data_IF_234647276336
#
_entry.id   IF_234647276336
#
_cell.length_a   1.000
_cell.length_b   1.000
_cell.length_c   1.000
_cell.angle_alpha   90.00
_cell.angle_beta   90.00
_cell.angle_gamma   90.00
#
_symmetry.space_group_name_H-M   'P 1'
#
loop_
_entity.id
_entity.type
_entity.pdbx_description
1 polymer ?
#
# COMPACT_ATOMS: atom_id res chain seq x y z
N UNK A 1 -9.97 -15.56 42.68
CA UNK A 1 -10.12 -14.57 41.22
C UNK A 1 -10.84 -13.07 41.68
N UNK A 2 -9.67 -12.00 42.24
CA UNK A 2 -10.64 -10.61 42.93
C UNK A 2 -10.78 -9.92 41.72
N UNK A 3 -11.95 -9.27 41.23
CA UNK A 3 -12.38 -8.51 40.05
C UNK A 3 -11.75 -6.85 40.41
N UNK A 4 -10.72 -7.28 40.12
CA UNK A 4 -9.12 -5.58 40.13
C UNK A 4 -10.17 -4.15 40.35
N UNK A 5 -10.91 -4.03 38.57
CA UNK A 5 -11.88 -2.65 38.48
C UNK A 5 -12.98 -2.23 40.11
N UNK A 6 -12.76 -2.92 40.89
CA UNK A 6 -13.79 -2.99 42.28
C UNK A 6 -12.91 -2.43 42.98
N UNK A 7 -11.63 -2.75 43.22
CA UNK A 7 -10.56 -2.11 44.17
C UNK A 7 -9.88 -1.27 43.68
N UNK A 8 -9.96 -0.34 42.70
CA UNK A 8 -9.22 0.68 42.59
C UNK A 8 -10.64 1.71 42.31
N UNK A 9 -11.80 1.56 41.32
CA UNK A 9 -12.56 2.35 41.55
C UNK A 9 -14.19 2.05 42.77
N UNK A 10 -14.13 1.47 43.49
CA UNK A 10 -14.99 1.41 44.31
C UNK A 10 -16.01 0.63 43.95
N UNK A 11 -16.19 0.90 42.38
CA UNK A 11 -17.72 0.48 41.48
C UNK A 11 -17.66 -0.70 39.87
N UNK A 12 -18.52 -0.77 39.78
CA UNK A 12 -18.67 -1.88 38.51
C UNK A 12 -18.29 -1.38 37.76
N UNK A 13 -17.54 -1.82 36.65
CA UNK A 13 -17.40 -0.92 35.53
C UNK A 13 -18.56 -0.82 34.23
N UNK A 14 -20.10 -1.06 34.69
CA UNK A 14 -20.81 -0.69 34.12
C UNK A 14 -21.67 0.42 35.33
N UNK A 15 -20.92 0.72 36.46
CA UNK A 15 -21.68 2.04 37.52
C UNK A 15 -20.71 3.04 37.16
N UNK A 16 -19.35 2.72 36.64
CA UNK A 16 -18.47 4.28 36.16
C UNK A 16 -18.92 4.35 34.95
N UNK A 17 -19.47 3.76 33.84
CA UNK A 17 -19.78 4.12 33.37
C UNK A 17 -21.32 5.34 32.93
N UNK A 18 -21.82 4.87 34.02
CA UNK A 18 -23.32 5.38 34.45
C UNK A 18 -22.82 6.92 34.46
N UNK A 19 -22.06 7.15 35.47
CA UNK A 19 -21.69 8.04 36.25
C UNK A 19 -20.71 9.47 35.73
N UNK A 20 -19.89 8.22 34.56
CA UNK A 20 -18.76 9.29 33.82
C UNK A 20 -19.47 9.23 32.12
N UNK A 21 -20.93 9.89 32.03
CA UNK A 21 -21.23 10.46 30.47
C UNK A 21 -20.03 10.53 29.47
N UNK A 22 -19.63 9.88 28.36
CA UNK A 22 -18.71 10.65 27.58
C UNK A 22 -19.56 11.99 27.10
N UNK A 23 -19.35 13.33 27.24
CA UNK A 23 -19.87 14.25 26.85
C UNK A 23 -18.75 13.62 25.16
N UNK A 24 -19.74 13.84 24.58
CA UNK A 24 -19.39 14.52 22.94
C UNK A 24 -18.93 15.72 22.83
N UNK A 25 -17.75 15.87 22.67
CA UNK A 25 -17.05 16.92 22.53
C UNK A 25 -16.67 16.94 20.88
N UNK A 26 -18.19 18.18 20.90
CA UNK A 26 -17.89 18.39 19.39
C UNK A 26 -16.91 19.58 19.07
N UNK A 27 -15.97 18.76 18.29
CA UNK A 27 -14.94 19.47 17.64
C UNK A 27 -15.53 20.33 16.61
N UNK A 28 -15.65 21.24 16.07
CA UNK A 28 -16.04 22.15 15.45
C UNK A 28 -15.11 21.20 14.25
N UNK A 29 -15.38 20.55 13.18
CA UNK A 29 -14.76 19.65 12.20
C UNK A 29 -13.96 20.99 10.92
N UNK A 30 -13.06 21.64 10.82
CA UNK A 30 -12.86 22.56 9.30
C UNK A 30 -13.93 22.34 8.31
N UNK A 31 -14.51 23.38 7.88
CA UNK A 31 -15.28 23.27 6.98
C UNK A 31 -14.56 22.54 5.34
N UNK A 32 -15.02 21.03 5.20
CA UNK A 32 -14.34 20.69 3.87
C UNK A 32 -15.01 21.82 2.64
N UNK A 33 -13.94 22.30 2.19
CA UNK A 33 -14.10 22.83 1.07
C UNK A 33 -15.05 21.78 -0.15
N UNK A 34 -15.99 21.76 -0.98
CA UNK A 34 -16.86 21.22 -1.04
C UNK A 34 -16.28 20.42 -2.22
N UNK A 35 -16.22 19.37 -1.64
CA UNK A 35 -16.19 17.69 -1.98
C UNK A 35 -16.59 17.66 -3.36
N UNK A 36 -16.19 17.63 -4.54
CA UNK A 36 -16.89 17.14 -5.84
C UNK A 36 -17.78 15.73 -5.10
N UNK A 37 -18.87 15.86 -5.03
CA UNK A 37 -20.16 15.33 -4.93
C UNK A 37 -20.17 13.55 -5.78
N UNK A 38 -18.60 12.92 -5.71
CA UNK A 38 -19.08 12.00 -6.67
C UNK A 38 -20.65 11.44 -6.50
N UNK A 39 -21.58 12.07 -7.29
CA UNK A 39 -22.51 11.27 -6.63
C UNK A 39 -22.68 9.25 -7.57
N UNK A 40 -23.49 8.56 -6.99
CA UNK A 40 -23.55 7.54 -7.84
C UNK A 40 -24.26 7.66 -8.92
N UNK A 41 -23.64 7.36 -9.87
CA UNK A 41 -24.77 7.59 -11.57
C UNK A 41 -25.65 6.08 -11.51
N UNK A 42 -27.18 6.21 -11.54
CA UNK A 42 -27.63 5.23 -11.87
C UNK A 42 -27.25 4.65 -12.78
N UNK A 43 -27.43 3.22 -13.06
CA UNK A 43 -27.17 2.08 -14.07
C UNK A 43 -28.08 2.55 -15.01
N UNK A 44 -29.11 2.67 -14.81
CA UNK A 44 -30.41 2.65 -16.00
C UNK A 44 -29.82 4.49 -16.66
N UNK A 45 -29.19 4.98 -15.86
CA UNK A 45 -28.49 6.22 -16.24
C UNK A 45 -27.28 6.38 -17.64
N UNK A 46 -26.71 5.77 -16.60
CA UNK A 46 -25.69 4.70 -17.81
C UNK A 46 -25.31 3.78 -19.03
N UNK A 47 -26.60 2.76 -18.93
CA UNK A 47 -27.10 2.02 -20.16
C UNK A 47 -27.89 3.17 -20.86
N UNK A 48 -28.69 4.00 -20.44
CA UNK A 48 -29.14 5.19 -21.28
C UNK A 48 -28.32 5.87 -22.02
N UNK A 49 -26.99 6.18 -21.56
CA UNK A 49 -26.34 7.18 -21.92
C UNK A 49 -25.25 6.26 -22.97
N UNK A 50 -25.06 5.11 -22.67
CA UNK A 50 -24.16 3.68 -23.19
C UNK A 50 -24.81 3.69 -24.35
N UNK A 51 -26.33 3.74 -24.62
CA UNK A 51 -27.12 2.99 -25.87
C UNK A 51 -27.68 4.13 -26.71
N UNK A 52 -27.29 5.46 -26.03
CA UNK A 52 -28.15 6.80 -27.08
C UNK A 52 -26.95 6.35 -28.52
N UNK A 53 -27.85 6.78 -29.69
CA UNK A 53 -26.85 7.31 -31.18
C UNK A 53 -26.28 8.06 -30.46
N UNK A 54 -24.82 7.84 -31.21
CA UNK A 54 -24.48 8.59 -31.12
C UNK A 54 -24.54 10.21 -32.43
N UNK A 55 -25.00 10.68 -31.57
CA UNK A 55 -25.27 12.39 -32.25
C UNK A 55 -23.67 12.73 -32.33
N UNK A 56 -22.85 12.46 -32.97
CA UNK A 56 -21.67 13.27 -33.60
C UNK A 56 -22.08 14.36 -34.31
N UNK A 57 -22.30 15.26 -33.64
CA UNK A 57 -22.11 16.97 -33.82
C UNK A 57 -20.62 17.13 -34.86
N UNK A 58 -20.43 17.45 -35.66
CA UNK A 58 -18.89 17.51 -36.20
C UNK A 58 -17.94 18.49 -35.83
N UNK A 59 -18.83 19.12 -34.85
CA UNK A 59 -18.15 20.05 -33.53
C UNK A 59 -17.16 19.62 -32.73
N UNK A 60 -17.32 18.29 -32.16
CA UNK A 60 -16.98 17.41 -31.08
C UNK A 60 -15.80 17.06 -31.33
N UNK A 61 -14.23 17.37 -31.16
CA UNK A 61 -13.15 16.56 -31.10
C UNK A 61 -13.52 15.35 -29.95
N UNK A 62 -12.64 14.33 -30.57
CA UNK A 62 -12.43 13.26 -29.47
C UNK A 62 -11.80 13.29 -28.34
N UNK A 63 -12.23 12.95 -27.30
CA UNK A 63 -12.12 13.05 -25.76
C UNK A 63 -10.60 12.54 -25.64
N UNK A 64 -9.43 13.46 -26.02
CA UNK A 64 -8.26 13.38 -25.64
C UNK A 64 -7.92 12.76 -24.46
N UNK A 65 -7.83 11.54 -24.24
CA UNK A 65 -7.45 11.16 -22.31
C UNK A 65 -6.39 12.47 -21.68
N UNK A 66 -5.75 12.60 -22.58
CA UNK A 66 -4.47 13.36 -21.90
C UNK A 66 -4.50 14.52 -23.14
N UNK A 67 -4.99 16.08 -22.55
CA UNK A 67 -4.40 17.21 -23.70
C UNK A 67 -2.66 17.12 -23.32
N UNK A 68 -2.08 17.27 -24.41
CA UNK A 68 -0.47 17.74 -24.16
C UNK A 68 -0.25 19.15 -23.69
N UNK A 69 -0.63 19.45 -22.45
CA UNK A 69 -1.08 20.97 -22.20
C UNK A 69 0.11 21.41 -21.79
N UNK A 70 0.48 22.24 -23.15
CA UNK A 70 2.25 22.97 -22.86
C UNK A 70 1.71 24.18 -21.96
N UNK A 71 2.28 24.30 -20.50
CA UNK A 71 2.34 25.10 -19.50
C UNK A 71 3.17 25.87 -19.67
N UNK A 72 3.16 26.92 -20.11
CA UNK A 72 3.98 28.15 -20.29
C UNK A 72 4.41 28.48 -18.54
N UNK A 73 5.61 28.20 -18.05
CA UNK A 73 5.93 28.27 -16.72
C UNK A 73 6.48 29.50 -16.76
N UNK A 74 6.14 30.61 -16.12
CA UNK A 74 7.08 31.95 -15.57
C UNK A 74 7.75 31.51 -14.21
N UNK A 75 8.96 31.66 -14.55
CA UNK A 75 10.08 31.29 -13.64
C UNK A 75 9.97 32.23 -12.53
N UNK A 76 9.59 33.52 -12.33
CA UNK A 76 9.43 34.26 -11.77
C UNK A 76 7.96 34.60 -10.48
N UNK A 77 7.01 33.45 -10.85
CA UNK A 77 5.46 33.37 -10.51
C UNK A 77 6.00 31.86 -9.63
N UNK A 78 6.68 30.97 -9.83
CA UNK A 78 6.93 29.88 -9.33
C UNK A 78 6.72 30.05 -7.44
N UNK A 79 6.52 29.33 -6.94
CA UNK A 79 5.85 29.59 -5.41
C UNK A 79 7.37 29.03 -4.80
N UNK A 80 7.70 30.48 -4.43
CA UNK A 80 9.20 30.38 -3.28
C UNK A 80 9.33 29.29 -2.32
N UNK A 81 8.64 28.47 -2.31
CA UNK A 81 8.61 26.99 -1.36
C UNK A 81 8.63 25.63 -2.76
N UNK A 82 9.73 25.36 -2.93
CA UNK A 82 9.80 24.07 -3.87
C UNK A 82 8.73 22.98 -3.32
N UNK A 83 7.64 22.52 -3.85
CA UNK A 83 6.85 21.52 -3.38
C UNK A 83 7.62 20.12 -3.39
N UNK A 84 7.93 19.68 -1.97
CA UNK A 84 8.55 18.18 -1.93
C UNK A 84 8.36 17.13 -2.64
N UNK A 85 9.04 17.23 -3.65
CA UNK A 85 9.77 16.00 -4.48
C UNK A 85 9.65 14.68 -3.27
N UNK A 86 8.41 14.04 -3.89
CA UNK A 86 7.78 12.96 -3.15
C UNK A 86 8.88 11.96 -3.80
N UNK A 87 9.54 11.43 -2.85
CA UNK A 87 10.75 10.69 -2.68
C UNK A 87 10.21 9.64 -4.13
N UNK A 88 10.81 9.54 -5.13
CA UNK A 88 10.90 8.37 -6.20
C UNK A 88 11.08 6.65 -5.49
N UNK A 89 9.97 5.96 -4.66
CA UNK A 89 10.01 4.31 -4.22
C UNK A 89 10.20 3.46 -5.45
N UNK A 90 11.45 3.26 -5.16
CA UNK A 90 11.84 1.65 -6.21
C UNK A 90 11.63 0.98 -5.76
N UNK A 91 10.44 -0.19 -6.89
CA UNK A 91 10.08 -1.40 -5.76
C UNK A 91 10.86 -2.41 -7.16
N UNK A 92 11.62 -3.44 -6.75
CA UNK A 92 12.13 -4.48 -7.39
C UNK A 92 11.45 -5.34 -7.51
N UNK A 93 11.27 -6.27 -8.42
CA UNK A 93 9.82 -7.35 -8.90
C UNK A 93 11.50 -8.51 -8.83
N UNK A 94 11.17 -9.56 -8.17
CA UNK A 94 12.09 -10.13 -8.28
C UNK A 94 11.25 -12.08 -8.54
N UNK A 95 11.43 -12.92 -9.75
CA UNK A 95 11.00 -13.63 -9.85
C UNK A 95 10.55 -14.57 -8.89
N UNK A 96 11.37 -15.14 -8.90
CA UNK A 96 10.89 -16.27 -7.13
C UNK A 96 11.76 -15.96 -5.77
N UNK A 97 11.51 -16.90 -5.14
CA UNK A 97 12.18 -16.36 -3.87
C UNK A 97 13.12 -17.04 -3.39
N UNK A 98 13.58 -18.39 -4.07
CA UNK A 98 14.93 -18.57 -4.59
C UNK A 98 15.86 -17.61 -5.14
N UNK A 99 15.58 -17.15 -5.91
CA UNK A 99 16.62 -16.06 -6.17
C UNK A 99 17.22 -14.93 -5.15
N UNK A 100 16.69 -14.65 -3.91
CA UNK A 100 17.32 -14.52 -3.11
C UNK A 100 18.11 -14.98 -2.18
N UNK A 101 18.17 -16.17 -2.48
CA UNK A 101 19.11 -16.89 -1.82
C UNK A 101 20.65 -17.31 -2.43
N UNK A 102 20.42 -16.69 -3.73
CA UNK A 102 21.74 -16.74 -4.75
C UNK A 102 22.17 -15.44 -4.36
N UNK A 103 24.06 -15.37 -4.17
CA UNK A 103 24.98 -14.73 -3.60
C UNK A 103 24.77 -13.36 -4.73
N UNK A 104 24.85 -14.01 -6.31
CA UNK A 104 24.86 -12.92 -7.29
C UNK A 104 23.85 -12.00 -7.32
N UNK A 105 22.81 -12.68 -7.06
CA UNK A 105 21.32 -11.90 -6.94
C UNK A 105 21.70 -10.69 -6.06
N UNK A 106 22.00 -11.44 -4.50
CA UNK A 106 21.73 -10.50 -3.49
C UNK A 106 23.20 -9.08 -3.98
N UNK A 107 24.27 -9.35 -4.20
CA UNK A 107 25.13 -8.57 -4.25
C UNK A 107 24.63 -7.73 -5.80
N UNK A 108 23.82 -8.15 -6.65
CA UNK A 108 23.15 -7.25 -7.59
C UNK A 108 22.13 -6.17 -6.80
N UNK A 109 21.42 -6.78 -5.93
CA UNK A 109 20.37 -5.94 -5.44
C UNK A 109 21.65 -5.14 -4.40
N UNK A 110 22.31 -5.32 -3.89
CA UNK A 110 22.82 -4.22 -2.79
C UNK A 110 23.88 -3.38 -3.54
N UNK A 111 24.56 -3.90 -4.81
CA UNK A 111 24.92 -2.80 -5.76
C UNK A 111 24.12 -1.96 -6.43
N UNK A 112 22.89 -2.11 -6.81
CA UNK A 112 21.97 -1.28 -6.88
C UNK A 112 21.06 -0.51 -6.13
N UNK A 113 20.78 -0.64 -4.71
CA UNK A 113 20.91 -0.15 -3.58
C UNK A 113 21.72 1.08 -2.98
N UNK A 114 22.75 0.89 -3.44
CA UNK A 114 24.22 1.69 -3.53
C UNK A 114 23.96 3.18 -4.27
N UNK A 115 23.72 2.68 -5.60
CA UNK A 115 23.36 3.29 -6.66
C UNK A 115 21.76 4.08 -6.73
N UNK A 116 21.15 3.38 -6.42
CA UNK A 116 19.12 3.64 -6.71
C UNK A 116 18.74 2.64 -5.19
N UNK A 117 18.00 4.06 -4.30
CA UNK A 117 17.91 3.91 -2.94
C UNK A 117 16.60 2.83 -3.33
N UNK A 118 16.29 1.49 -2.88
CA UNK A 118 15.57 0.55 -3.50
C UNK A 118 14.81 0.69 -1.85
N UNK A 119 13.29 0.90 -2.00
CA UNK A 119 12.12 0.65 -1.08
C UNK A 119 11.49 -0.54 -0.65
N UNK A 120 11.64 -1.16 -1.87
CA UNK A 120 10.95 -2.40 -1.20
C UNK A 120 11.31 -3.56 -2.41
N UNK A 121 10.96 -4.91 -1.94
CA UNK A 121 11.18 -6.00 -2.87
C UNK A 121 9.72 -6.62 -3.25
N UNK A 122 8.96 -6.94 -4.82
CA UNK A 122 8.05 -7.61 -5.04
C UNK A 122 8.49 -8.61 -5.38
N UNK A 123 7.82 -9.72 -4.84
CA UNK A 123 8.25 -11.38 -5.37
C UNK A 123 6.73 -11.82 -6.03
N UNK A 124 7.04 -12.03 -7.28
CA UNK A 124 5.95 -12.26 -8.48
C UNK A 124 5.28 -13.57 -8.09
N UNK A 125 6.39 -14.79 -8.22
CA UNK A 125 5.99 -16.36 -7.70
C UNK A 125 6.88 -16.93 -6.57
N UNK A 126 6.16 -16.35 -5.27
CA UNK A 126 6.64 -16.98 -4.20
C UNK A 126 7.26 -18.22 -4.09
N UNK A 127 6.25 -19.25 -4.38
CA UNK A 127 5.96 -20.43 -4.30
C UNK A 127 5.82 -21.51 -5.10
N UNK A 128 5.59 -21.03 -6.52
CA UNK A 128 4.83 -21.75 -7.18
C UNK A 128 6.25 -22.70 -7.92
N UNK A 129 7.53 -22.00 -7.98
CA UNK A 129 8.72 -22.88 -8.65
C UNK A 129 9.46 -23.00 -7.80
N UNK A 130 9.75 -22.84 -6.15
CA UNK A 130 10.58 -22.36 -5.19
C UNK A 130 11.07 -24.13 -4.93
N UNK A 131 12.19 -24.64 -4.93
CA UNK A 131 12.76 -25.89 -4.45
C UNK A 131 12.81 -25.61 -2.99
N UNK A 132 12.72 -24.36 -2.19
CA UNK A 132 12.54 -24.34 -0.37
C UNK A 132 11.47 -25.55 -0.44
N UNK A 133 10.59 -25.49 -1.25
CA UNK A 133 9.02 -26.24 -1.21
C UNK A 133 8.87 -27.74 -1.88
N UNK A 134 9.80 -28.35 -2.94
CA UNK A 134 9.73 -29.14 -3.66
C UNK A 134 10.29 -30.46 -2.78
N UNK A 135 11.32 -30.21 -1.84
CA UNK A 135 11.57 -31.57 -1.58
C UNK A 135 11.80 -31.63 0.08
N UNK A 136 10.78 -32.77 0.83
CA UNK A 136 11.11 -32.61 1.97
C UNK A 136 9.47 -32.03 2.67
N UNK A 137 8.51 -31.52 1.82
CA UNK A 137 7.22 -31.26 2.08
C UNK A 137 6.51 -32.74 2.43
N UNK A 138 6.61 -33.17 1.56
CA UNK A 138 5.72 -34.26 1.68
C UNK A 138 6.22 -35.72 3.04
N UNK A 139 7.33 -35.47 3.43
CA UNK A 139 8.00 -36.25 4.33
C UNK A 139 7.63 -35.44 5.89
N UNK A 140 6.57 -36.02 6.90
CA UNK A 140 6.27 -35.20 7.72
C UNK A 140 7.42 -34.95 8.85
N UNK A 141 8.49 -35.50 8.81
CA UNK A 141 9.59 -35.39 9.72
C UNK A 141 10.71 -34.70 9.28
N UNK A 142 10.83 -34.03 8.21
CA UNK A 142 11.50 -33.00 6.92
C UNK A 142 10.72 -32.21 6.51
N UNK A 143 9.47 -31.50 6.66
CA UNK A 143 8.91 -30.50 6.50
C UNK A 143 9.31 -29.13 7.08
N UNK A 144 10.15 -29.16 8.29
CA UNK A 144 9.78 -27.91 9.34
C UNK A 144 10.99 -27.73 8.95
N UNK A 145 12.23 -28.51 8.88
CA UNK A 145 13.49 -27.94 9.51
C UNK A 145 14.45 -26.63 8.24
N UNK A 146 13.82 -27.39 6.89
CA UNK A 146 15.34 -27.30 5.77
C UNK A 146 14.47 -26.35 5.00
N UNK A 147 12.84 -25.98 4.81
CA UNK A 147 12.68 -24.59 4.71
C UNK A 147 12.70 -23.50 5.28
N UNK A 148 12.89 -23.91 6.47
CA UNK A 148 12.17 -22.55 7.07
C UNK A 148 13.54 -21.64 7.70
N UNK A 149 14.53 -22.42 7.97
CA UNK A 149 16.02 -21.87 7.93
C UNK A 149 16.32 -20.91 6.88
N UNK A 150 16.40 -21.58 5.14
CA UNK A 150 16.43 -20.49 4.28
C UNK A 150 15.37 -19.19 4.03
N UNK A 151 13.59 -19.42 4.92
CA UNK A 151 13.23 -18.32 5.28
C UNK A 151 13.56 -17.40 5.71
N UNK A 152 13.81 -18.21 7.10
CA UNK A 152 14.67 -17.27 8.07
C UNK A 152 15.94 -16.05 7.53
N UNK A 153 16.33 -17.09 6.82
CA UNK A 153 18.01 -16.41 5.82
C UNK A 153 17.65 -15.22 5.03
N UNK A 154 16.72 -15.32 4.31
CA UNK A 154 16.16 -14.11 2.87
C UNK A 154 15.53 -13.14 4.17
N UNK A 155 14.66 -13.48 4.88
CA UNK A 155 13.96 -12.54 5.74
C UNK A 155 14.97 -11.51 6.68
N UNK A 156 15.28 -12.55 7.28
CA UNK A 156 16.23 -11.71 8.31
C UNK A 156 17.66 -10.74 6.91
N UNK A 157 18.14 -11.41 6.11
CA UNK A 157 19.02 -10.22 5.53
C UNK A 157 18.00 -8.94 4.45
N UNK A 158 16.72 -9.06 4.31
CA UNK A 158 15.73 -8.57 3.75
C UNK A 158 15.55 -7.05 4.90
N UNK A 159 15.15 -7.69 6.06
CA UNK A 159 14.97 -6.60 7.52
C UNK A 159 16.47 -6.08 7.85
N UNK A 160 17.55 -6.82 7.49
CA UNK A 160 19.01 -5.77 8.05
C UNK A 160 19.01 -4.80 6.68
N UNK A 161 18.90 -5.16 5.47
CA UNK A 161 18.60 -3.77 4.56
C UNK A 161 17.63 -3.00 4.68
N UNK A 162 16.49 -3.32 5.70
CA UNK A 162 15.56 -2.08 5.87
C UNK A 162 14.69 -2.11 4.64
N UNK A 163 14.81 -3.40 3.80
CA UNK A 163 13.46 -3.45 2.74
C UNK A 163 12.40 -3.76 2.48
N UNK A 164 11.17 -2.91 2.59
CA UNK A 164 9.55 -3.93 2.73
C UNK A 164 9.59 -5.22 2.00
N UNK A 165 8.78 -5.66 1.94
CA UNK A 165 8.62 -7.48 1.38
C UNK A 165 6.94 -7.20 0.95
#
# INVERSE_FOLDING_TARGET
MSDLFKREHGLTPRQFRQRHPQTAVESPRPHLQQTERWQPVSIDRLYARLNAPQTYSLDSPPLRLSPQQTRHLDVRELPARGAPLRHTRMVITVRELDDLLREDVRRELEQLHDALPIFAIDIHDPFLSSRLFGTGWDDPQMAGYACWYNLQRIFSWLANQGWAV
#
